data_IF_987260304901
#
_entry.id   IF_987260304901
#
_cell.length_a   1.000
_cell.length_b   1.000
_cell.length_c   1.000
_cell.angle_alpha   90.00
_cell.angle_beta   90.00
_cell.angle_gamma   90.00
#
_symmetry.space_group_name_H-M   'P 1'
#
loop_
_entity.id
_entity.type
_entity.pdbx_description
1 polymer ?
#
# COMPACT_ATOMS: atom_id res chain seq x y z
N UNK A 1 -8.75 -3.50 -10.10
CA UNK A 1 -8.11 -4.99 -9.96
C UNK A 1 -7.79 -5.34 -9.11
N UNK A 2 -7.23 -4.74 -7.71
CA UNK A 2 -6.93 -4.84 -6.28
C UNK A 2 -8.49 -5.59 -5.66
N UNK A 3 -9.27 -4.51 -5.82
CA UNK A 3 -11.01 -5.26 -5.00
C UNK A 3 -11.11 -6.73 -5.46
N UNK A 4 -10.89 -7.25 -7.34
CA UNK A 4 -11.50 -8.10 -7.86
C UNK A 4 -10.30 -8.94 -7.30
N UNK A 5 -9.14 -9.02 -7.10
CA UNK A 5 -7.80 -9.64 -6.84
C UNK A 5 -7.78 -10.54 -5.37
N UNK A 6 -8.75 -9.10 -4.52
CA UNK A 6 -8.63 -9.64 -2.93
C UNK A 6 -10.56 -9.76 -2.16
N UNK A 7 -11.62 -9.76 -3.39
CA UNK A 7 -12.62 -10.50 -3.36
C UNK A 7 -13.49 -9.39 -2.00
N UNK A 8 -12.68 -8.32 -2.35
CA UNK A 8 -13.33 -7.41 -0.96
C UNK A 8 -15.07 -7.37 -1.26
N UNK A 9 -15.32 -6.46 -0.73
CA UNK A 9 -17.10 -6.55 -0.52
C UNK A 9 -17.39 -5.13 -0.43
N UNK A 10 -16.61 -4.41 0.09
CA UNK A 10 -16.79 -2.70 -0.08
C UNK A 10 -15.86 -1.87 -0.60
N UNK A 11 -15.77 -0.65 -1.38
CA UNK A 11 -14.82 0.28 -1.73
C UNK A 11 -15.39 1.66 -1.42
N UNK A 12 -15.06 2.66 -0.49
CA UNK A 12 -15.68 3.50 0.40
C UNK A 12 -17.10 3.63 0.54
N UNK A 13 -17.48 2.68 1.46
CA UNK A 13 -19.10 2.26 1.76
C UNK A 13 -19.94 2.16 0.85
N UNK A 14 -19.53 1.66 -0.43
CA UNK A 14 -20.60 1.26 -1.91
C UNK A 14 -20.22 -0.37 -1.92
N UNK A 15 -20.69 -0.89 -2.94
CA UNK A 15 -20.31 -2.19 -3.28
C UNK A 15 -19.20 -2.23 -4.11
N UNK A 16 -18.26 -2.52 -4.12
CA UNK A 16 -17.23 -2.94 -5.24
C UNK A 16 -17.80 -3.28 -6.89
N UNK A 17 -16.83 -2.45 -7.66
CA UNK A 17 -17.30 -3.21 -8.95
C UNK A 17 -17.92 -3.91 -9.45
N UNK A 18 -16.67 -5.20 -9.20
CA UNK A 18 -17.07 -6.49 -9.51
C UNK A 18 -18.73 -7.34 -9.04
N UNK A 19 -18.99 -6.58 -8.04
CA UNK A 19 -20.16 -7.37 -7.44
C UNK A 19 -21.46 -6.30 -8.18
N UNK A 20 -21.06 -5.39 -8.68
CA UNK A 20 -22.20 -4.70 -9.12
C UNK A 20 -22.36 -5.24 -11.33
N UNK A 21 -20.71 -4.97 -11.56
CA UNK A 21 -20.69 -5.20 -13.03
C UNK A 21 -20.22 -6.32 -13.31
N UNK A 22 -19.95 -7.11 -12.72
CA UNK A 22 -19.06 -8.72 -12.47
C UNK A 22 -17.74 -8.54 -12.99
N UNK A 23 -17.03 -9.81 -12.62
CA UNK A 23 -15.80 -10.03 -12.69
C UNK A 23 -15.32 -9.62 -13.94
N UNK A 24 -15.78 -10.43 -15.10
CA UNK A 24 -14.75 -10.05 -16.61
C UNK A 24 -15.01 -8.36 -17.28
N UNK A 25 -16.12 -7.93 -16.50
CA UNK A 25 -16.33 -6.34 -17.23
C UNK A 25 -15.54 -5.51 -16.14
N UNK A 26 -15.02 -5.85 -15.32
CA UNK A 26 -14.47 -4.97 -13.92
C UNK A 26 -12.74 -5.16 -14.38
N UNK A 27 -12.31 -6.52 -14.87
CA UNK A 27 -11.13 -6.71 -15.23
C UNK A 27 -10.80 -5.93 -16.52
N UNK A 28 -11.98 -6.07 -17.56
CA UNK A 28 -11.40 -5.57 -19.05
C UNK A 28 -11.51 -3.68 -18.88
N UNK A 29 -12.61 -3.40 -17.93
CA UNK A 29 -12.67 -2.10 -18.17
C UNK A 29 -11.25 -1.78 -16.85
N UNK A 30 -10.59 -2.27 -16.32
CA UNK A 30 -9.73 -1.84 -15.29
C UNK A 30 -8.42 -1.44 -16.15
N UNK A 31 -7.72 -2.67 -17.00
CA UNK A 31 -6.95 -2.79 -17.83
C UNK A 31 -7.09 -2.17 -18.80
N UNK A 32 -8.27 -1.55 -19.76
CA UNK A 32 -8.72 -0.43 -20.58
C UNK A 32 -8.34 0.80 -19.97
N UNK A 33 -8.18 0.97 -18.61
CA UNK A 33 -8.05 2.66 -17.88
C UNK A 33 -6.44 2.44 -17.95
N UNK A 34 -5.26 1.69 -17.51
CA UNK A 34 -4.46 1.21 -17.90
C UNK A 34 -3.38 1.99 -19.26
N UNK A 35 -4.16 1.39 -20.27
CA UNK A 35 -4.13 2.02 -21.70
C UNK A 35 -4.47 3.05 -21.43
N UNK A 36 -5.16 4.05 -21.15
CA UNK A 36 -5.82 4.81 -21.07
C UNK A 36 -4.86 6.09 -20.54
N UNK A 37 -4.53 5.51 -19.02
CA UNK A 37 -3.12 6.32 -18.75
C UNK A 37 -2.09 6.23 -19.57
N UNK A 38 -1.95 5.30 -19.87
CA UNK A 38 -0.46 4.99 -20.32
C UNK A 38 -0.99 6.38 -22.13
N UNK A 39 -2.09 6.33 -22.57
CA UNK A 39 -2.27 7.37 -23.43
C UNK A 39 -1.86 8.91 -23.61
N UNK A 40 -2.58 8.69 -22.13
CA UNK A 40 -1.99 10.66 -21.41
C UNK A 40 -0.50 10.66 -21.50
N UNK A 41 0.48 9.72 -21.15
CA UNK A 41 2.06 9.61 -21.14
C UNK A 41 2.42 10.32 -22.30
N UNK A 42 1.88 10.00 -23.41
CA UNK A 42 2.41 10.42 -24.81
C UNK A 42 1.90 11.52 -25.34
N UNK A 43 0.97 12.77 -24.42
CA UNK A 43 0.38 14.02 -25.01
C UNK A 43 1.86 14.43 -23.48
N UNK A 44 2.40 13.99 -22.81
CA UNK A 44 3.51 14.60 -21.77
C UNK A 44 5.03 14.47 -22.97
N UNK A 45 5.15 13.97 -24.05
CA UNK A 45 6.44 13.88 -24.70
C UNK A 45 6.18 14.92 -25.55
N UNK A 46 4.95 15.70 -26.01
CA UNK A 46 4.86 17.14 -26.97
C UNK A 46 5.05 18.17 -26.02
N UNK A 47 5.19 17.93 -24.78
CA UNK A 47 5.40 19.34 -23.73
C UNK A 47 6.52 19.46 -23.95
N UNK A 48 7.97 19.15 -23.43
CA UNK A 48 8.90 19.29 -23.98
C UNK A 48 9.73 19.25 -24.95
N UNK A 49 9.78 19.10 -26.26
CA UNK A 49 10.76 19.10 -27.72
C UNK A 49 12.13 19.30 -27.49
N UNK A 50 12.46 20.22 -26.51
CA UNK A 50 14.19 20.78 -26.28
C UNK A 50 14.58 19.35 -25.26
N UNK A 51 14.76 18.90 -24.81
CA UNK A 51 15.38 17.89 -24.42
C UNK A 51 14.73 15.91 -24.00
N UNK A 52 14.37 15.42 -25.73
CA UNK A 52 14.10 13.95 -25.90
C UNK A 52 15.13 13.15 -25.34
N UNK A 53 16.26 13.37 -24.75
CA UNK A 53 16.92 12.36 -23.72
C UNK A 53 16.59 11.48 -22.86
N UNK A 54 14.81 11.83 -22.26
CA UNK A 54 13.99 11.01 -21.22
C UNK A 54 13.47 10.13 -21.32
N UNK A 55 13.91 9.46 -21.53
CA UNK A 55 12.85 8.03 -21.42
C UNK A 55 11.51 7.82 -20.48
N UNK A 56 10.75 8.26 -20.26
CA UNK A 56 9.03 8.49 -19.53
C UNK A 56 8.40 7.12 -19.88
N UNK A 57 8.59 6.31 -21.18
CA UNK A 57 8.09 5.48 -21.14
C UNK A 57 9.00 4.46 -20.17
N UNK A 58 10.06 4.41 -20.02
CA UNK A 58 11.08 3.69 -19.15
C UNK A 58 10.80 3.79 -17.85
N UNK A 59 10.62 4.96 -17.18
CA UNK A 59 10.13 5.56 -16.03
C UNK A 59 8.99 4.85 -15.96
N UNK A 60 8.03 5.04 -16.12
CA UNK A 60 6.73 4.38 -16.15
C UNK A 60 6.50 2.79 -16.06
N UNK A 61 7.00 2.19 -17.13
CA UNK A 61 7.23 1.14 -17.24
C UNK A 61 7.94 0.08 -16.37
N UNK A 62 8.88 1.03 -16.07
CA UNK A 62 9.54 0.18 -14.89
C UNK A 62 9.41 -0.12 -13.34
N UNK A 63 8.24 1.16 -13.11
CA UNK A 63 7.47 1.13 -12.10
C UNK A 63 5.98 0.57 -12.08
N UNK A 64 5.73 0.30 -13.25
CA UNK A 64 4.49 -0.49 -13.63
C UNK A 64 4.75 -2.01 -13.35
N UNK A 65 5.75 -2.33 -13.89
CA UNK A 65 6.69 -3.92 -13.17
C UNK A 65 6.48 -3.96 -11.91
N UNK A 66 7.37 -2.64 -11.24
CA UNK A 66 7.37 -2.93 -9.81
C UNK A 66 6.00 -3.40 -9.21
N UNK A 67 5.24 -2.81 -9.02
CA UNK A 67 3.59 -2.59 -8.58
C UNK A 67 3.20 -3.87 -9.06
N UNK A 68 3.39 -4.38 -9.83
CA UNK A 68 3.08 -5.95 -10.24
C UNK A 68 3.44 -6.97 -9.99
N UNK A 69 5.13 -6.44 -9.97
CA UNK A 69 5.72 -7.57 -8.55
C UNK A 69 5.48 -7.64 -6.76
N UNK A 70 5.23 -6.78 -6.82
CA UNK A 70 4.58 -6.23 -5.76
C UNK A 70 3.41 -6.86 -5.07
N UNK A 71 2.43 -6.69 -6.20
CA UNK A 71 1.01 -7.19 -5.73
C UNK A 71 1.43 -8.78 -5.85
N UNK A 72 1.94 -9.18 -6.86
CA UNK A 72 2.41 -10.73 -7.51
C UNK A 72 3.03 -11.70 -5.93
N UNK A 73 3.79 -10.43 -5.13
CA UNK A 73 4.18 -10.95 -3.93
C UNK A 73 3.38 -11.43 -2.47
N UNK A 74 2.16 -9.97 -2.76
CA UNK A 74 1.37 -10.16 -1.71
C UNK A 74 0.43 -11.12 -1.93
N UNK A 75 0.01 -11.51 -2.94
CA UNK A 75 -0.98 -12.31 -3.46
C UNK A 75 -0.57 -13.99 -3.21
N UNK A 76 0.88 -13.93 -3.51
CA UNK A 76 2.01 -15.14 -3.68
C UNK A 76 2.18 -15.97 -1.62
N UNK A 77 2.37 -14.35 -0.95
CA UNK A 77 1.99 -15.10 0.20
C UNK A 77 0.50 -15.23 1.03
N UNK A 78 -0.02 -14.36 0.54
CA UNK A 78 -1.68 -14.71 1.08
C UNK A 78 -1.84 -16.29 0.34
N UNK A 79 -2.21 -16.89 -0.98
CA UNK A 79 -1.95 -18.09 -1.40
C UNK A 79 -1.31 -19.32 -0.64
N UNK A 80 0.20 -18.72 -0.46
CA UNK A 80 0.62 -19.84 -0.18
C UNK A 80 0.53 -20.22 1.52
N UNK A 81 -0.32 -19.25 2.16
CA UNK A 81 0.15 -19.18 3.61
C UNK A 81 1.84 -18.96 4.37
N UNK A 82 2.23 -18.26 3.53
CA UNK A 82 3.95 -18.49 3.87
C UNK A 82 4.40 -16.75 4.05
N UNK A 83 4.16 -16.53 5.73
CA UNK A 83 4.72 -15.42 6.12
C UNK A 83 6.05 -14.63 5.87
N UNK A 84 5.81 -13.58 5.40
CA UNK A 84 7.17 -13.36 5.17
C UNK A 84 7.92 -12.49 6.09
N UNK A 85 9.06 -12.27 6.17
CA UNK A 85 9.77 -11.28 6.75
C UNK A 85 9.10 -9.94 6.97
N UNK A 86 9.47 -8.91 7.80
CA UNK A 86 9.40 -7.49 8.03
C UNK A 86 9.85 -6.84 6.99
N UNK A 87 11.18 -7.42 6.91
CA UNK A 87 11.63 -6.18 5.59
C UNK A 87 11.72 -7.00 3.82
N UNK A 88 11.53 -8.39 3.90
CA UNK A 88 10.71 -8.65 2.85
C UNK A 88 9.29 -7.60 2.75
N UNK A 89 8.21 -7.60 3.40
CA UNK A 89 6.74 -6.71 3.29
C UNK A 89 7.22 -5.42 3.45
N UNK A 90 8.25 -4.82 3.81
CA UNK A 90 8.50 -3.83 3.47
C UNK A 90 8.99 -2.86 2.15
N UNK A 91 9.67 -3.69 1.16
CA UNK A 91 10.24 -4.37 0.02
C UNK A 91 9.03 -4.35 -1.10
N UNK A 92 8.05 -5.08 -0.72
CA UNK A 92 6.86 -5.75 -1.55
C UNK A 92 5.92 -4.09 -0.86
N UNK A 93 5.82 -3.37 -0.01
CA UNK A 93 5.35 -2.60 0.09
C UNK A 93 5.62 -1.23 -0.71
N UNK A 94 7.10 -1.16 -1.35
CA UNK A 94 7.87 -0.33 -1.83
C UNK A 94 7.53 -0.45 -2.99
N UNK A 95 7.53 -1.63 -3.55
CA UNK A 95 6.97 -2.62 -5.12
C UNK A 95 5.33 -1.99 -5.63
N UNK A 96 4.84 -2.37 -4.50
CA UNK A 96 3.17 -2.31 -4.52
C UNK A 96 2.74 -0.68 -4.88
N UNK A 97 2.75 -0.15 -3.40
CA UNK A 97 2.28 1.07 -2.85
C UNK A 97 3.11 1.92 -3.10
N UNK A 98 4.42 2.07 -3.36
CA UNK A 98 5.76 3.38 -3.16
C UNK A 98 5.58 3.28 -5.15
N UNK A 99 5.08 2.43 -5.91
CA UNK A 99 5.27 2.80 -7.39
C UNK A 99 4.84 3.85 -8.11
N UNK A 100 3.35 4.09 -7.65
CA UNK A 100 2.74 4.75 -7.79
C UNK A 100 3.18 6.25 -7.88
N UNK A 101 3.83 6.25 -6.59
CA UNK A 101 4.32 7.40 -5.83
C UNK A 101 5.18 8.14 -6.64
N UNK A 102 6.29 7.19 -6.96
CA UNK A 102 7.37 7.02 -7.88
C UNK A 102 7.10 7.22 -9.43
N UNK A 103 5.89 6.75 -9.79
CA UNK A 103 5.82 7.33 -11.30
C UNK A 103 5.67 8.78 -10.87
N UNK A 104 4.54 9.25 -10.44
CA UNK A 104 4.32 10.83 -10.35
C UNK A 104 5.43 11.53 -9.95
N UNK A 105 6.84 11.42 -9.43
CA UNK A 105 8.00 12.12 -8.63
C UNK A 105 8.85 11.76 -9.60
N UNK A 106 8.83 10.67 -9.76
CA UNK A 106 10.26 10.74 -11.41
C UNK A 106 9.32 11.45 -12.50
N UNK A 107 7.81 11.50 -13.05
CA UNK A 107 7.84 12.20 -13.84
C UNK A 107 8.03 13.49 -13.93
N UNK A 108 7.80 14.18 -12.63
CA UNK A 108 7.96 15.59 -12.17
C UNK A 108 9.14 15.89 -12.33
N UNK A 109 10.33 15.51 -11.73
CA UNK A 109 11.25 14.96 -11.92
C UNK A 109 11.44 15.22 -13.62
N UNK A 110 11.91 14.31 -13.83
CA UNK A 110 11.93 14.23 -15.18
C UNK A 110 11.61 15.81 -16.48
N UNK A 111 10.50 16.15 -16.34
CA UNK A 111 9.42 17.18 -16.66
C UNK A 111 9.76 18.66 -15.40
N UNK A 112 10.68 18.84 -14.89
CA UNK A 112 11.01 19.96 -14.70
C UNK A 112 12.13 20.45 -15.20
N UNK A 113 11.86 22.33 -15.34
CA UNK A 113 12.59 22.87 -16.19
C UNK A 113 14.12 23.01 -15.92
N UNK A 114 13.95 22.78 -14.14
CA UNK A 114 15.12 22.23 -14.02
C UNK A 114 15.57 21.40 -13.40
N UNK A 115 17.33 20.83 -13.85
CA UNK A 115 17.11 19.76 -13.82
C UNK A 115 17.75 19.37 -12.12
N UNK A 116 16.82 18.44 -12.01
CA UNK A 116 16.51 18.19 -10.22
C UNK A 116 18.03 17.77 -9.91
N UNK A 117 18.75 18.28 -8.33
CA UNK A 117 20.02 18.36 -7.98
C UNK A 117 20.04 17.12 -6.80
N UNK A 118 18.89 16.78 -6.62
CA UNK A 118 18.41 15.70 -5.40
C UNK A 118 17.38 14.67 -6.26
N UNK A 119 17.67 13.48 -5.70
CA UNK A 119 16.69 12.38 -6.00
C UNK A 119 15.25 12.67 -4.47
N UNK A 120 14.15 12.64 -5.21
CA UNK A 120 13.00 12.63 -4.12
C UNK A 120 12.51 11.33 -3.94
N UNK A 121 13.41 10.15 -4.75
CA UNK A 121 12.31 8.91 -4.07
C UNK A 121 12.58 7.91 -3.15
N UNK A 122 13.81 8.45 -2.36
CA UNK A 122 14.22 8.25 -1.07
C UNK A 122 12.92 8.69 -0.09
N UNK A 123 12.17 9.79 -0.04
CA UNK A 123 11.03 10.22 0.95
C UNK A 123 9.79 9.73 0.02
N UNK A 124 9.85 9.41 -0.80
CA UNK A 124 8.49 9.22 -1.46
C UNK A 124 8.36 7.56 -0.84
N UNK A 125 9.93 6.68 -0.83
CA UNK A 125 9.24 5.76 0.00
C UNK A 125 9.21 5.47 1.13
N UNK A 126 9.60 6.33 1.91
CA UNK A 126 9.82 6.48 3.55
C UNK A 126 8.23 6.48 3.78
N UNK A 127 7.52 7.69 2.64
CA UNK A 127 5.44 8.05 2.82
C UNK A 127 4.80 6.84 2.07
N UNK A 128 5.34 6.30 1.04
CA UNK A 128 4.56 5.11 0.58
C UNK A 128 4.54 4.27 1.81
N UNK A 129 5.85 3.51 2.57
CA UNK A 129 5.66 2.61 3.57
C UNK A 129 5.11 2.81 4.45
N UNK A 130 5.27 4.38 5.16
CA UNK A 130 4.22 4.81 6.19
C UNK A 130 2.66 4.57 6.26
N UNK A 131 2.40 5.09 4.74
CA UNK A 131 0.83 5.00 3.91
C UNK A 131 0.05 3.55 4.20
N UNK A 132 1.13 2.47 3.87
CA UNK A 132 0.66 1.60 3.74
C UNK A 132 0.41 0.71 5.03
N UNK A 133 1.73 0.98 6.10
CA UNK A 133 1.31 0.42 7.61
C UNK A 133 0.46 0.90 8.10
N UNK A 134 0.03 2.22 7.91
CA UNK A 134 -1.43 2.96 8.71
C UNK A 134 -2.16 2.63 7.90
N UNK A 135 -2.48 1.98 6.93
CA UNK A 135 -3.60 1.21 6.42
C UNK A 135 -4.01 -0.29 6.91
N UNK A 136 -3.13 -0.76 7.06
CA UNK A 136 -2.78 -1.83 7.45
C UNK A 136 -3.32 -1.88 8.66
N UNK A 137 -3.18 -0.97 9.79
CA UNK A 137 -3.49 -0.66 11.08
C UNK A 137 -4.94 -0.42 11.66
N UNK A 138 -5.31 0.80 10.62
CA UNK A 138 -6.67 0.78 10.54
C UNK A 138 -7.52 0.46 10.21
N UNK A 139 -7.76 -0.70 8.96
CA UNK A 139 -8.14 -2.00 8.63
C UNK A 139 -8.33 -2.85 10.03
N UNK A 140 -7.63 -3.24 11.12
CA UNK A 140 -8.09 -3.38 12.19
C UNK A 140 -8.54 -3.12 13.31
N UNK A 141 -8.29 -1.98 13.57
CA UNK A 141 -8.85 -0.69 14.29
C UNK A 141 -9.89 0.32 14.65
N UNK A 142 -9.83 0.74 13.00
CA UNK A 142 -10.65 1.60 13.08
C UNK A 142 -12.23 1.38 13.00
N UNK A 143 -13.26 1.95 13.27
CA UNK A 143 -14.77 1.92 13.26
C UNK A 143 -14.82 2.44 11.78
N UNK A 144 -14.35 3.59 11.72
CA UNK A 144 -14.94 4.27 10.06
C UNK A 144 -14.05 3.11 8.97
N UNK A 145 -13.42 2.81 8.93
CA UNK A 145 -12.31 1.58 8.49
C UNK A 145 -13.52 0.66 7.91
N UNK A 146 -13.88 0.02 9.24
CA UNK A 146 -15.03 -1.04 9.30
C UNK A 146 -16.43 -0.38 8.75
N UNK A 147 -16.73 0.86 8.62
CA UNK A 147 -18.19 1.54 7.56
C UNK A 147 -17.31 1.23 5.87
N UNK A 148 -16.30 1.61 5.59
CA UNK A 148 -16.22 2.03 4.56
C UNK A 148 -15.31 0.78 3.68
N UNK A 149 -15.01 -0.54 4.48
CA UNK A 149 -14.48 -1.55 3.83
C UNK A 149 -14.95 -2.97 4.10
N UNK A 150 -15.57 -3.14 5.66
CA UNK A 150 -15.72 -3.90 6.38
C UNK A 150 -14.98 -4.60 7.62
N UNK A 151 -15.44 -4.94 8.57
CA UNK A 151 -15.09 -4.65 9.52
C UNK A 151 -13.42 -5.94 9.34
N UNK A 152 -12.88 -5.37 9.71
CA UNK A 152 -10.87 -5.86 9.60
C UNK A 152 -11.01 -6.92 8.26
N UNK A 153 -11.58 -6.45 7.38
CA UNK A 153 -11.44 -7.05 5.88
C UNK A 153 -9.79 -7.53 5.58
N UNK A 154 -8.57 -7.41 5.77
CA UNK A 154 -7.47 -7.92 5.72
C UNK A 154 -7.49 -9.80 5.96
N UNK A 155 -8.39 -9.67 7.31
CA UNK A 155 -8.48 -11.45 7.93
C UNK A 155 -9.63 -11.78 6.94
N UNK A 156 -10.34 -11.37 6.23
CA UNK A 156 -10.93 -12.08 5.65
C UNK A 156 -10.27 -12.37 3.96
N UNK A 157 -9.37 -11.57 3.72
CA UNK A 157 -8.65 -11.33 2.70
C UNK A 157 -7.65 -12.61 2.72
N UNK A 158 -7.08 -12.83 3.97
CA UNK A 158 -6.51 -13.17 4.45
C UNK A 158 -4.90 -13.17 4.33
N UNK A 159 -4.59 -11.65 4.20
CA UNK A 159 -3.66 -11.23 3.85
C UNK A 159 -2.25 -10.89 4.86
N UNK A 160 -1.54 -11.00 4.45
CA UNK A 160 -0.13 -10.46 5.37
C UNK A 160 0.32 -8.76 5.71
N UNK A 161 -0.72 -8.22 5.86
CA UNK A 161 -0.75 -7.03 6.59
C UNK A 161 0.28 -7.00 7.90
N UNK A 162 1.02 -5.61 7.72
CA UNK A 162 1.76 -6.17 9.01
C UNK A 162 1.64 -6.12 10.18
N UNK A 163 0.98 -5.73 10.84
CA UNK A 163 0.22 -6.02 12.09
C UNK A 163 0.15 -7.75 11.83
N UNK A 164 -0.19 -8.17 10.92
CA UNK A 164 -0.49 -9.84 11.10
C UNK A 164 1.18 -10.32 10.89
N UNK A 165 1.96 -9.64 10.13
CA UNK A 165 3.35 -10.06 9.79
C UNK A 165 3.91 -10.17 11.24
N UNK A 166 3.89 -9.15 12.47
CA UNK A 166 4.60 -8.73 13.38
C UNK A 166 3.86 -9.75 14.69
N UNK A 167 2.85 -10.14 13.88
CA UNK A 167 1.66 -10.89 15.01
C UNK A 167 1.87 -12.91 15.27
N UNK A 168 2.45 -13.24 13.87
CA UNK A 168 3.13 -14.20 13.42
C UNK A 168 4.61 -14.46 14.01
N UNK A 169 5.03 -13.48 13.40
CA UNK A 169 6.48 -13.89 13.55
C UNK A 169 7.26 -13.45 15.02
N UNK A 170 6.08 -12.66 16.21
CA UNK A 170 6.21 -12.54 17.48
C UNK A 170 6.30 -13.70 18.17
N UNK A 171 5.05 -14.53 17.78
CA UNK A 171 5.13 -15.94 18.62
C UNK A 171 4.98 -17.17 17.67
N UNK A 172 5.70 -17.88 16.85
CA UNK A 172 5.96 -18.71 16.07
C UNK A 172 5.66 -19.99 16.66
N UNK A 173 5.28 -20.18 17.57
CA UNK A 173 4.97 -21.08 18.12
C UNK A 173 3.46 -21.46 18.32
N UNK A 174 2.70 -20.43 17.95
CA UNK A 174 1.20 -20.29 18.25
C UNK A 174 0.51 -20.16 16.58
N UNK A 175 -0.15 -20.77 16.07
CA UNK A 175 -0.51 -21.33 14.29
C UNK A 175 -1.93 -20.28 14.60
N UNK A 176 -2.58 -19.86 15.33
CA UNK A 176 -3.75 -19.30 15.94
C UNK A 176 -4.13 -18.24 14.47
N UNK A 177 -3.11 -17.06 14.85
CA UNK A 177 -3.32 -16.39 13.30
C UNK A 177 -2.95 -16.74 11.92
N UNK A 178 -2.44 -17.75 12.11
CA UNK A 178 -2.34 -18.26 9.96
C UNK A 178 -3.52 -18.86 10.17
N UNK A 179 -3.80 -19.69 10.99
CA UNK A 179 -5.27 -20.39 11.37
C UNK A 179 -6.35 -19.56 10.92
N UNK A 180 -6.46 -18.47 11.14
CA UNK A 180 -7.81 -17.50 11.09
C UNK A 180 -7.20 -17.01 9.61
N UNK A 181 -6.14 -16.54 9.38
CA UNK A 181 -5.88 -15.88 7.71
C UNK A 181 -6.57 -17.16 6.86
N UNK A 182 -6.16 -18.37 6.85
CA UNK A 182 -6.46 -19.42 5.87
C UNK A 182 -7.81 -19.34 5.57
N UNK A 183 -8.82 -19.34 7.11
CA UNK A 183 -10.11 -19.31 7.17
C UNK A 183 -11.06 -18.27 6.30
N UNK A 184 -10.30 -17.24 5.90
CA UNK A 184 -11.00 -16.31 5.61
C UNK A 184 -12.50 -16.30 6.29
N UNK A 185 -12.49 -15.65 7.45
CA UNK A 185 -13.72 -15.66 8.33
C UNK A 185 -14.50 -14.23 7.91
N UNK A 186 -15.35 -14.86 7.08
CA UNK A 186 -16.73 -13.25 7.06
C UNK A 186 -17.25 -12.56 8.35
N UNK A 187 -17.42 -13.55 9.52
CA UNK A 187 -18.07 -13.39 10.38
C UNK A 187 -17.23 -12.40 11.34
N UNK A 188 -17.91 -11.81 12.28
CA UNK A 188 -16.88 -10.64 13.75
C UNK A 188 -16.17 -11.60 14.43
N UNK A 189 -16.81 -12.68 14.80
CA UNK A 189 -16.65 -13.65 15.74
C UNK A 189 -14.82 -13.97 15.71
N UNK A 190 -14.24 -14.45 14.64
CA UNK A 190 -13.06 -14.88 14.45
C UNK A 190 -12.38 -13.98 14.86
N UNK A 191 -12.51 -12.72 13.86
CA UNK A 191 -11.59 -11.99 13.76
C UNK A 191 -11.66 -11.03 14.80
N UNK A 192 -12.48 -10.53 16.01
CA UNK A 192 -12.40 -9.94 17.29
C UNK A 192 -11.48 -11.08 18.17
N UNK A 193 -11.54 -12.19 17.82
CA UNK A 193 -10.79 -13.20 18.67
C UNK A 193 -9.25 -12.98 18.41
N UNK A 194 -8.43 -13.03 16.87
CA UNK A 194 -7.58 -12.91 16.60
C UNK A 194 -6.86 -11.68 17.09
N UNK A 195 -7.85 -10.78 16.91
CA UNK A 195 -7.38 -9.64 17.19
C UNK A 195 -7.26 -9.24 18.54
N UNK A 196 -7.91 -9.70 19.04
CA UNK A 196 -7.40 -9.57 21.01
C UNK A 196 -5.96 -10.28 20.86
N UNK A 197 -5.90 -11.56 20.78
CA UNK A 197 -4.84 -12.02 20.79
C UNK A 197 -3.56 -11.02 20.35
N UNK A 198 -3.58 -10.90 19.07
CA UNK A 198 -2.38 -9.25 18.59
C UNK A 198 -2.13 -8.60 19.61
N UNK A 199 -3.38 -7.88 20.59
CA UNK A 199 -3.17 -7.22 21.20
C UNK A 199 -2.69 -7.55 22.56
N UNK A 200 -3.24 -8.02 23.36
CA UNK A 200 -2.82 -8.99 24.50
C UNK A 200 -1.97 -9.81 24.26
N UNK A 201 -1.79 -10.47 23.43
CA UNK A 201 -0.39 -11.39 23.84
C UNK A 201 1.34 -11.20 22.94
N UNK A 202 0.65 -10.26 21.80
CA UNK A 202 1.86 -10.57 20.74
C UNK A 202 2.14 -8.77 21.26
N UNK A 203 1.46 -7.74 21.92
CA UNK A 203 1.76 -6.65 21.28
C UNK A 203 1.88 -5.88 20.48
N UNK A 204 1.29 -6.50 19.08
CA UNK A 204 1.11 -5.88 17.98
C UNK A 204 0.94 -4.43 17.36
N UNK A 205 -0.57 -4.16 18.17
CA UNK A 205 -0.60 -3.12 17.83
C UNK A 205 0.11 -1.98 18.63
N UNK A 206 0.81 -1.79 19.49
CA UNK A 206 1.59 -1.12 20.19
C UNK A 206 3.18 -0.94 19.35
N UNK A 207 3.53 -2.41 18.98
CA UNK A 207 4.66 -2.11 17.94
C UNK A 207 4.40 -1.37 16.98
N UNK A 208 3.26 -1.46 16.43
CA UNK A 208 2.95 -0.96 15.04
C UNK A 208 3.19 0.16 14.83
N UNK A 209 2.51 1.16 15.89
CA UNK A 209 2.05 2.65 16.55
C UNK A 209 3.74 3.18 16.72
N UNK A 210 4.89 2.39 17.27
CA UNK A 210 6.03 2.77 17.31
C UNK A 210 6.81 2.84 16.18
N UNK A 211 6.43 1.69 15.47
CA UNK A 211 6.99 1.53 13.62
C UNK A 211 6.41 3.23 12.92
N UNK A 212 5.10 3.35 13.17
CA UNK A 212 4.51 4.31 12.47
C UNK A 212 5.19 5.65 12.82
N UNK A 213 5.29 6.06 14.45
CA UNK A 213 6.04 6.95 14.91
C UNK A 213 7.66 6.87 14.41
N UNK A 214 8.39 5.96 14.17
CA UNK A 214 9.79 6.25 13.86
C UNK A 214 9.56 6.56 12.44
N UNK A 215 8.71 6.40 11.20
CA UNK A 215 8.86 6.54 10.02
C UNK A 215 8.32 7.71 10.01
N UNK A 216 7.16 8.42 10.94
CA UNK A 216 6.86 9.80 10.57
C UNK A 216 8.00 10.84 10.84
N UNK A 217 8.86 10.08 12.12
CA UNK A 217 10.02 10.95 12.49
C UNK A 217 11.05 10.67 11.11
N UNK A 218 11.29 9.82 10.50
CA UNK A 218 12.13 9.61 9.95
C UNK A 218 11.75 10.59 8.27
N UNK A 219 10.23 10.66 8.46
CA UNK A 219 9.86 11.24 7.16
C UNK A 219 9.94 12.50 7.08
N UNK A 220 9.67 13.24 8.33
CA UNK A 220 10.46 14.59 8.67
C UNK A 220 11.44 15.46 8.46
N UNK A 221 12.47 14.36 9.12
CA UNK A 221 14.23 14.85 9.22
C UNK A 221 14.26 14.61 7.83
N UNK A 222 13.75 13.46 6.13
CA UNK A 222 13.95 13.76 5.33
C UNK A 222 13.30 14.89 4.25
N UNK A 223 12.41 14.95 4.99
CA UNK A 223 11.80 17.04 4.63
C UNK A 223 12.71 17.65 4.82
N UNK A 224 13.16 17.99 5.96
CA UNK A 224 14.05 19.24 6.55
C UNK A 224 15.15 18.92 5.87
N UNK A 225 15.83 17.74 5.71
CA UNK A 225 17.11 17.62 4.89
C UNK A 225 16.82 18.39 3.44
N UNK A 226 16.21 18.02 2.98
CA UNK A 226 15.64 18.52 1.45
C UNK A 226 15.13 19.88 1.59
N UNK A 227 14.83 20.78 2.13
CA UNK A 227 15.08 21.94 2.85
C UNK A 227 13.46 22.60 3.09
N UNK A 228 12.55 21.84 3.76
CA UNK A 228 11.33 21.73 3.69
C UNK A 228 10.05 21.94 3.00
N UNK A 229 9.27 21.90 3.15
CA UNK A 229 7.79 22.11 2.63
C UNK A 229 6.54 22.15 3.46
N UNK A 230 6.11 23.07 3.59
CA UNK A 230 4.97 23.15 4.79
C UNK A 230 3.56 22.32 4.27
N UNK A 231 3.13 22.73 2.78
CA UNK A 231 2.12 21.84 2.37
C UNK A 231 2.37 20.26 2.59
N UNK A 232 3.38 19.54 2.75
CA UNK A 232 3.95 18.26 2.41
C UNK A 232 3.88 17.90 3.59
N UNK A 233 4.32 18.59 4.97
CA UNK A 233 4.38 19.03 6.18
C UNK A 233 3.22 18.75 6.89
N UNK A 234 1.63 19.51 6.43
CA UNK A 234 0.44 19.29 6.87
C UNK A 234 0.28 18.37 5.91
N UNK A 235 0.31 17.43 4.99
CA UNK A 235 -0.19 16.76 4.36
C UNK A 235 0.12 15.52 5.07
N UNK A 236 1.52 15.33 5.93
CA UNK A 236 1.99 13.99 6.73
C UNK A 236 1.50 14.53 8.16
N UNK A 237 1.17 15.39 8.47
CA UNK A 237 0.17 15.88 9.87
C UNK A 237 -1.35 14.82 9.58
N UNK A 238 -1.64 15.69 8.50
CA UNK A 238 -3.02 14.77 8.30
C UNK A 238 -3.21 13.02 8.07
N UNK A 239 -1.75 12.83 8.08
CA UNK A 239 -2.31 11.07 7.89
C UNK A 239 -1.56 10.32 9.02
N UNK A 240 -1.38 11.29 10.59
CA UNK A 240 -0.87 10.58 11.98
C UNK A 240 -2.33 9.99 12.43
N UNK A 241 -1.99 9.19 13.34
CA UNK A 241 -3.01 8.16 13.73
C UNK A 241 -2.57 8.52 15.15
N UNK A 242 -3.77 9.03 15.77
CA UNK A 242 -4.42 9.16 17.44
C UNK A 242 -4.06 8.29 18.15
#
# INVERSE_FOLDING_TARGET
MDDVEDDSQLRRGAPVAHKIYGIPQTINTANYVYFLAYQELFKLRDWDASDRTKDLDKVVTEELLNLHRGQGLDLLWRDTLECPTEAEYIEMVNNKTGGLFRIAIKLMMALSPVEPKVDYVPLVNLIGVYFQIRDDYMNLQSSQYASNKGFAEDLTEGKFSFLVVHAVRADRANRQVLNVLQKRPATPTLKKHVISYMEDKTGTFEYTREVLKKLDRQTREEVARLGGNPKLEKFIESMKID
#
